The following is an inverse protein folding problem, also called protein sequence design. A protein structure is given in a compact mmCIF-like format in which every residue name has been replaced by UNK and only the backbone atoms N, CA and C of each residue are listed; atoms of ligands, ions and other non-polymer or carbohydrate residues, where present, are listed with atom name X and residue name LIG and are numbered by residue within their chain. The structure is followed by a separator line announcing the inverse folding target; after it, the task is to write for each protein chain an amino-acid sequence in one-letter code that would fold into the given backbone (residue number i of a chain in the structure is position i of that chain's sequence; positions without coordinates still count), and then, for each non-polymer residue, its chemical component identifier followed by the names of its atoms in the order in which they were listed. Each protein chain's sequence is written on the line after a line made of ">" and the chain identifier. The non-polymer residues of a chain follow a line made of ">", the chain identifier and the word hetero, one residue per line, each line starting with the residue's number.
data_IF_151134533689
#
_entry.id   IF_151134533689
#
_cell.length_a   1.000
_cell.length_b   1.000
_cell.length_c   1.000
_cell.angle_alpha   90.00
_cell.angle_beta   90.00
_cell.angle_gamma   90.00
#
_symmetry.space_group_name_H-M   'P 1'
#
loop_
_entity.id
_entity.type
_entity.pdbx_description
1 polymer ?
#
# COMPACT_ATOMS: atom_id res chain seq x y z
N UNK A 1 63.88 -23.94 12.16
CA UNK A 1 62.94 -24.88 12.11
C UNK A 1 62.17 -23.79 11.11
N UNK A 2 62.55 -24.48 9.90
CA UNK A 2 62.14 -23.76 8.50
C UNK A 2 60.34 -22.93 8.17
N UNK A 3 60.35 -22.82 7.64
CA UNK A 3 59.14 -21.75 6.86
C UNK A 3 59.09 -22.51 5.44
N UNK A 4 57.65 -23.17 5.24
CA UNK A 4 57.51 -23.47 4.18
C UNK A 4 56.55 -22.98 2.96
N UNK A 5 56.87 -23.21 1.76
CA UNK A 5 56.21 -22.14 1.18
C UNK A 5 55.00 -22.59 0.56
N UNK A 6 54.56 -21.52 -0.10
CA UNK A 6 53.12 -21.93 -0.55
C UNK A 6 52.77 -22.27 -1.65
N UNK A 7 51.51 -23.05 -1.90
CA UNK A 7 51.63 -23.98 -3.55
C UNK A 7 51.10 -22.52 -4.51
N UNK A 8 51.16 -22.70 -5.73
CA UNK A 8 51.22 -22.06 -6.88
C UNK A 8 49.72 -22.33 -7.26
N UNK A 9 48.84 -21.91 -7.64
CA UNK A 9 47.35 -22.49 -8.58
C UNK A 9 47.66 -23.01 -9.35
N UNK A 10 47.42 -24.05 -9.89
CA UNK A 10 47.06 -24.73 -11.34
C UNK A 10 46.10 -24.03 -11.87
N UNK A 11 46.43 -23.63 -13.46
CA UNK A 11 44.86 -22.81 -14.13
C UNK A 11 43.81 -24.38 -14.44
N UNK A 12 42.59 -23.55 -14.39
CA UNK A 12 41.22 -24.25 -14.49
C UNK A 12 40.97 -24.38 -15.78
N UNK A 13 40.89 -25.19 -17.14
CA UNK A 13 40.54 -25.89 -17.86
C UNK A 13 39.31 -25.21 -18.69
N UNK A 14 39.83 -24.46 -19.47
CA UNK A 14 38.07 -23.61 -20.42
C UNK A 14 37.20 -24.94 -21.24
N UNK A 15 36.01 -24.02 -20.62
CA UNK A 15 35.05 -25.55 -21.41
C UNK A 15 34.65 -25.19 -22.54
N UNK A 16 34.65 -26.45 -23.52
CA UNK A 16 34.44 -26.40 -24.61
C UNK A 16 32.58 -26.15 -25.17
N UNK A 17 32.74 -25.38 -26.36
CA UNK A 17 31.01 -24.87 -26.68
C UNK A 17 30.38 -26.06 -26.92
N UNK A 18 29.41 -25.86 -26.20
CA UNK A 18 28.03 -26.78 -26.38
C UNK A 18 27.52 -26.80 -27.73
N UNK A 19 26.99 -27.70 -28.56
CA UNK A 19 26.68 -27.85 -30.17
C UNK A 19 25.05 -27.48 -29.84
N UNK A 20 24.19 -26.20 -30.87
CA UNK A 20 22.76 -25.80 -30.60
C UNK A 20 22.46 -27.10 -31.30
N UNK A 21 20.97 -27.21 -30.21
CA UNK A 21 20.18 -28.01 -30.46
C UNK A 21 19.15 -27.39 -31.38
N UNK A 22 18.42 -28.23 -32.29
CA UNK A 22 17.66 -27.31 -33.25
C UNK A 22 15.86 -27.74 -33.12
N UNK A 23 15.41 -26.68 -33.45
CA UNK A 23 13.66 -26.62 -32.82
C UNK A 23 12.96 -27.78 -33.67
N UNK A 24 12.57 -28.70 -33.29
CA UNK A 24 11.49 -29.22 -33.93
C UNK A 24 10.01 -28.95 -32.65
N UNK A 25 9.18 -27.88 -33.97
CA UNK A 25 7.77 -27.82 -33.21
C UNK A 25 7.11 -29.79 -33.36
N UNK A 26 6.26 -29.64 -32.93
CA UNK A 26 4.92 -30.60 -33.20
C UNK A 26 3.60 -29.92 -32.45
N UNK A 27 2.71 -29.68 -33.07
CA UNK A 27 1.44 -29.28 -33.05
C UNK A 27 0.51 -30.92 -32.20
N UNK A 28 0.01 -30.94 -31.61
CA UNK A 28 -1.15 -31.52 -30.97
C UNK A 28 -2.14 -30.67 -30.89
N UNK A 29 -3.73 -31.31 -31.60
CA UNK A 29 -4.83 -30.57 -32.05
C UNK A 29 -5.28 -31.94 -31.34
N UNK A 30 -6.74 -31.37 -30.42
CA UNK A 30 -7.94 -32.16 -29.55
C UNK A 30 -8.27 -32.00 -28.13
N UNK A 31 -8.87 -31.95 -27.68
CA UNK A 31 -10.63 -31.62 -27.92
C UNK A 31 -11.15 -31.12 -26.50
N UNK A 32 -11.69 -30.38 -26.41
CA UNK A 32 -12.35 -29.99 -25.59
C UNK A 32 -14.21 -30.58 -25.33
N UNK A 33 -14.75 -31.04 -24.07
CA UNK A 33 -16.20 -31.11 -24.11
C UNK A 33 -16.83 -29.99 -23.24
N UNK A 34 -17.71 -29.72 -23.68
CA UNK A 34 -18.53 -29.00 -22.82
C UNK A 34 -19.41 -29.60 -22.12
N UNK A 35 -20.26 -29.19 -20.82
CA UNK A 35 -21.26 -29.19 -19.82
C UNK A 35 -21.67 -28.41 -19.27
N UNK A 36 -22.86 -27.85 -19.31
CA UNK A 36 -23.85 -26.86 -18.86
C UNK A 36 -24.00 -26.83 -17.41
N UNK A 37 -23.91 -25.61 -16.26
CA UNK A 37 -24.87 -24.94 -16.33
C UNK A 37 -26.40 -25.28 -15.49
N UNK A 38 -26.06 -24.48 -14.56
CA UNK A 38 -27.83 -23.93 -13.41
C UNK A 38 -27.39 -24.15 -12.06
N UNK A 39 -27.43 -23.28 -11.12
CA UNK A 39 -28.77 -22.57 -10.83
C UNK A 39 -28.34 -20.78 -10.24
N UNK A 40 -29.37 -19.99 -10.27
CA UNK A 40 -29.17 -18.62 -9.86
C UNK A 40 -30.12 -18.52 -8.85
N UNK A 41 -29.55 -17.67 -7.93
CA UNK A 41 -30.98 -17.23 -6.80
C UNK A 41 -31.11 -17.17 -5.36
N UNK A 42 -30.48 -15.20 -5.04
CA UNK A 42 -31.18 -14.39 -4.66
C UNK A 42 -31.78 -14.24 -3.88
N UNK A 43 -30.89 -13.25 -2.39
CA UNK A 43 -31.90 -12.20 -1.76
C UNK A 43 -31.08 -11.14 -1.27
N UNK A 44 -32.09 -9.84 -1.71
CA UNK A 44 -31.52 -8.64 -0.86
C UNK A 44 -32.68 -8.14 -0.35
N UNK A 45 -32.17 -7.17 0.59
CA UNK A 45 -32.83 -6.26 1.61
C UNK A 45 -32.95 -6.49 3.00
N UNK A 46 -32.85 -6.01 4.56
CA UNK A 46 -32.71 -4.36 4.21
C UNK A 46 -32.02 -3.72 5.87
N UNK A 47 -31.71 -2.47 5.56
CA UNK A 47 -31.45 -1.29 6.64
C UNK A 47 -30.50 -1.63 7.25
N UNK A 48 -29.43 -0.79 7.64
CA UNK A 48 -29.32 0.47 8.49
C UNK A 48 -28.44 0.37 9.71
N UNK A 49 -27.13 0.75 9.56
CA UNK A 49 -25.98 1.05 10.65
C UNK A 49 -24.68 1.53 10.13
N UNK A 50 -24.32 2.38 10.50
CA UNK A 50 -22.69 2.53 10.30
C UNK A 50 -22.17 1.08 9.99
N UNK A 51 -21.35 1.12 9.00
CA UNK A 51 -20.08 -0.05 8.57
C UNK A 51 -19.03 0.61 8.67
N UNK A 52 -18.39 0.54 9.12
CA UNK A 52 -16.79 0.63 8.50
C UNK A 52 -16.62 -0.75 8.01
N UNK A 53 -16.81 -0.35 6.48
CA UNK A 53 -16.69 -1.73 5.58
C UNK A 53 -15.36 -1.44 5.18
N UNK A 54 -14.18 -2.36 5.52
CA UNK A 54 -13.00 -3.19 5.02
C UNK A 54 -13.52 -3.16 3.85
N UNK A 55 -12.68 -2.61 2.67
CA UNK A 55 -12.54 -2.80 1.20
C UNK A 55 -11.29 -3.70 1.34
N UNK A 56 -11.41 -5.12 1.56
CA UNK A 56 -10.49 -5.79 1.04
C UNK A 56 -10.26 -6.04 -0.73
N UNK A 57 -9.46 -5.11 -1.40
CA UNK A 57 -9.34 -5.24 -2.87
C UNK A 57 -7.66 -4.87 -3.23
N UNK A 58 -6.55 -5.86 -2.11
CA UNK A 58 -5.47 -5.62 -2.91
C UNK A 58 -5.02 -6.40 -4.12
N UNK A 59 -5.78 -7.35 -4.68
CA UNK A 59 -6.09 -8.10 -6.03
C UNK A 59 -7.08 -8.40 -6.77
N UNK A 60 -8.28 -7.79 -7.09
CA UNK A 60 -9.29 -7.87 -8.05
C UNK A 60 -8.83 -8.29 -9.21
N UNK A 61 -8.93 -9.20 -10.38
CA UNK A 61 -9.09 -8.94 -11.48
C UNK A 61 -9.41 -8.39 -12.21
N UNK A 62 -9.06 -7.69 -13.16
CA UNK A 62 -10.07 -7.35 -14.18
C UNK A 62 -11.07 -8.16 -15.04
N UNK A 63 -12.41 -8.23 -14.60
CA UNK A 63 -13.26 -8.67 -15.42
C UNK A 63 -13.53 -8.13 -16.73
N UNK A 64 -13.02 -8.68 -17.67
CA UNK A 64 -13.21 -8.77 -19.53
C UNK A 64 -14.43 -8.07 -20.13
N UNK A 65 -14.42 -6.36 -20.16
CA UNK A 65 -15.97 -5.69 -21.14
C UNK A 65 -15.58 -6.43 -22.19
N UNK A 66 -17.27 -6.64 -22.60
CA UNK A 66 -17.45 -6.40 -24.04
C UNK A 66 -18.66 -5.54 -24.27
N UNK A 67 -18.45 -5.48 -25.39
CA UNK A 67 -18.98 -3.56 -26.03
C UNK A 67 -20.50 -3.83 -26.21
N UNK A 68 -21.05 -2.17 -26.23
CA UNK A 68 -22.32 -1.56 -26.26
C UNK A 68 -22.76 -2.14 -27.41
N UNK A 69 -24.32 -2.22 -27.33
CA UNK A 69 -24.96 -2.08 -28.89
C UNK A 69 -25.77 -0.91 -28.70
N UNK A 70 -25.88 -0.12 -29.63
CA UNK A 70 -26.26 0.76 -30.32
C UNK A 70 -27.88 0.13 -30.63
N UNK A 71 -29.18 1.25 -30.19
CA UNK A 71 -30.03 1.78 -30.63
C UNK A 71 -30.81 2.75 -30.55
N UNK A 72 -31.81 3.35 -31.82
CA UNK A 72 -31.65 4.93 -32.00
C UNK A 72 -33.33 4.97 -32.11
N UNK A 73 -33.56 6.56 -32.55
CA UNK A 73 -34.55 7.05 -33.20
C UNK A 73 -35.82 6.95 -32.44
N UNK A 74 -36.29 8.26 -32.00
CA UNK A 74 -37.68 9.05 -33.19
C UNK A 74 -37.55 10.47 -32.88
N UNK A 75 -37.62 11.53 -33.93
CA UNK A 75 -38.09 12.53 -34.33
C UNK A 75 -39.09 13.38 -33.80
N UNK A 76 -39.26 14.65 -34.19
CA UNK A 76 -39.93 15.32 -33.88
C UNK A 76 -40.16 17.01 -33.77
N UNK A 77 -39.66 17.76 -35.01
CA UNK A 77 -39.90 19.16 -35.45
C UNK A 77 -39.35 20.43 -34.44
N UNK A 78 -38.85 21.17 -35.64
CA UNK A 78 -39.12 23.00 -35.51
C UNK A 78 -40.30 23.56 -35.99
N UNK A 79 -40.84 24.56 -35.50
CA UNK A 79 -39.53 25.65 -36.36
C UNK A 79 -39.56 27.14 -35.49
N UNK A 80 -38.47 28.13 -36.00
CA UNK A 80 -38.18 28.95 -36.39
C UNK A 80 -39.52 30.39 -35.64
N UNK A 81 -38.65 31.38 -34.87
CA UNK A 81 -39.31 32.88 -35.51
C UNK A 81 -37.81 33.83 -35.11
N UNK A 82 -37.03 34.33 -36.11
CA UNK A 82 -36.70 35.90 -35.64
C UNK A 82 -37.79 37.14 -36.40
N UNK A 83 -37.96 38.35 -35.63
CA UNK A 83 -37.28 39.63 -36.36
C UNK A 83 -37.18 40.83 -35.41
N UNK A 84 -36.17 41.40 -36.43
CA UNK A 84 -35.35 42.75 -36.09
C UNK A 84 -36.42 43.95 -35.57
N UNK A 85 -36.11 44.86 -35.09
CA UNK A 85 -36.10 46.51 -34.41
C UNK A 85 -35.16 47.11 -33.88
N UNK A 86 -34.72 48.45 -35.37
CA UNK A 86 -34.32 49.69 -34.45
C UNK A 86 -34.96 50.30 -35.02
N UNK A 87 -35.24 51.42 -35.20
CA UNK A 87 -34.37 52.83 -34.63
C UNK A 87 -34.21 53.73 -33.68
N UNK A 88 -33.29 54.58 -33.15
CA UNK A 88 -32.28 55.73 -33.11
C UNK A 88 -32.95 57.03 -32.32
N UNK A 89 -31.51 57.13 -31.23
CA UNK A 89 -31.43 58.83 -31.73
C UNK A 89 -30.01 59.23 -30.87
N UNK A 90 -29.44 60.28 -31.75
CA UNK A 90 -27.81 60.48 -31.68
C UNK A 90 -27.35 61.21 -30.27
N UNK A 91 -26.37 61.59 -30.05
CA UNK A 91 -25.68 62.69 -29.14
C UNK A 91 -24.07 62.27 -29.00
N UNK A 92 -23.78 62.94 -29.90
CA UNK A 92 -21.93 63.40 -30.10
C UNK A 92 -21.53 64.05 -28.68
N UNK A 93 -20.62 63.35 -27.94
CA UNK A 93 -19.59 64.26 -27.34
C UNK A 93 -18.60 63.57 -26.87
N UNK A 94 -17.27 64.50 -27.48
CA UNK A 94 -16.11 64.05 -27.41
C UNK A 94 -15.40 63.55 -26.12
N UNK A 95 -15.06 62.77 -25.92
CA UNK A 95 -14.10 61.69 -24.65
C UNK A 95 -12.71 61.97 -24.82
N UNK A 96 -12.10 62.22 -23.98
CA UNK A 96 -10.68 62.82 -23.81
C UNK A 96 -9.89 61.56 -23.52
N UNK A 97 -8.98 61.54 -24.58
CA UNK A 97 -7.85 60.04 -24.09
C UNK A 97 -7.59 59.96 -22.87
N UNK A 98 -7.90 59.16 -21.96
CA UNK A 98 -7.82 58.90 -20.59
C UNK A 98 -6.34 57.47 -21.34
N UNK A 99 -4.98 57.97 -20.04
CA UNK A 99 -4.21 57.12 -20.55
C UNK A 99 -4.23 56.10 -20.17
N UNK A 100 -3.75 54.64 -20.68
CA UNK A 100 -3.71 53.73 -20.29
C UNK A 100 -3.08 53.40 -18.45
N UNK A 101 -3.83 52.95 -17.55
CA UNK A 101 -3.24 52.30 -16.37
C UNK A 101 -2.92 50.93 -16.27
N UNK A 102 -1.12 51.25 -16.43
CA UNK A 102 -1.01 50.03 -15.69
C UNK A 102 -1.69 49.00 -14.94
N UNK A 103 -1.63 47.35 -15.12
CA UNK A 103 -2.13 46.79 -13.91
C UNK A 103 -1.56 47.61 -12.61
N UNK A 104 -1.60 47.49 -11.80
CA UNK A 104 -1.21 47.92 -10.51
C UNK A 104 -0.97 46.34 -9.62
N UNK A 105 0.26 45.65 -9.73
CA UNK A 105 0.42 44.86 -9.04
C UNK A 105 -0.38 45.13 -7.74
N UNK A 106 -0.90 44.16 -7.40
CA UNK A 106 -1.54 43.79 -6.32
C UNK A 106 -0.89 43.66 -5.28
N UNK A 107 -0.51 43.55 -4.04
CA UNK A 107 0.80 43.36 -3.30
C UNK A 107 0.58 42.11 -2.44
N UNK A 108 1.12 41.19 -2.39
CA UNK A 108 1.43 40.23 -2.06
C UNK A 108 0.11 40.08 -1.08
N UNK A 109 -1.06 39.68 -0.61
CA UNK A 109 -1.85 39.43 0.52
C UNK A 109 -0.83 38.18 1.03
N UNK A 110 0.24 38.82 1.96
CA UNK A 110 0.52 38.17 3.29
C UNK A 110 -0.56 37.44 3.92
N UNK A 111 -0.86 36.32 3.24
CA UNK A 111 -2.24 35.55 4.38
C UNK A 111 -1.52 35.17 5.49
N UNK A 112 -0.75 35.76 6.67
CA UNK A 112 -0.03 35.75 7.66
C UNK A 112 -0.97 35.00 8.88
N UNK A 113 -1.25 33.97 8.34
CA UNK A 113 -1.66 32.75 9.34
C UNK A 113 -0.25 32.61 10.28
N UNK A 114 -0.26 33.32 11.69
CA UNK A 114 0.56 32.71 12.52
C UNK A 114 1.02 31.49 12.28
N UNK A 115 2.15 31.37 12.02
CA UNK A 115 4.05 30.07 11.70
C UNK A 115 3.05 28.84 12.86
N UNK A 116 2.16 28.58 13.24
CA UNK A 116 1.83 27.28 13.82
C UNK A 116 1.51 25.83 13.24
N UNK A 117 1.91 24.77 14.37
CA UNK A 117 1.72 23.68 13.71
C UNK A 117 0.53 22.81 13.77
N UNK A 118 -0.45 23.97 13.65
CA UNK A 118 -2.20 23.17 13.67
C UNK A 118 -2.35 22.57 12.83
N UNK A 119 -3.29 21.64 13.13
CA UNK A 119 -3.49 20.85 11.73
C UNK A 119 -4.75 21.40 10.93
N UNK A 120 -4.98 21.40 9.94
CA UNK A 120 -6.71 21.75 9.67
C UNK A 120 -6.92 20.61 9.04
N UNK A 121 -6.92 19.62 9.12
CA UNK A 121 -6.85 18.25 8.90
C UNK A 121 -6.23 17.38 8.29
N UNK A 122 -6.51 16.48 7.29
CA UNK A 122 -5.70 15.16 7.26
C UNK A 122 -5.35 14.67 5.99
N UNK A 123 -4.44 14.00 5.16
CA UNK A 123 -4.60 13.47 4.02
C UNK A 123 -3.88 12.11 4.21
N UNK A 124 -4.51 10.82 4.12
CA UNK A 124 -4.60 9.83 3.94
C UNK A 124 -4.72 9.08 2.50
N UNK A 125 -3.65 7.68 2.30
CA UNK A 125 -3.54 6.57 1.63
C UNK A 125 -4.25 5.28 2.05
N UNK A 126 -5.42 5.07 1.07
CA UNK A 126 -5.87 3.85 1.14
C UNK A 126 -5.82 2.94 0.07
N UNK A 127 -6.29 1.91 -0.58
CA UNK A 127 -6.24 0.74 -1.44
C UNK A 127 -7.42 0.85 -1.93
N UNK A 128 -7.47 0.82 -2.94
CA UNK A 128 -9.16 0.64 -3.65
C UNK A 128 -8.92 -0.14 -4.78
N UNK A 129 -8.31 0.26 -5.67
CA UNK A 129 -8.28 -0.95 -7.08
C UNK A 129 -6.72 -1.36 -6.95
N UNK A 130 -5.87 -0.68 -6.69
CA UNK A 130 -4.42 -1.06 -6.65
C UNK A 130 -4.17 -0.64 -4.88
N UNK A 131 -2.36 -1.07 -5.03
CA UNK A 131 -1.71 -0.68 -3.60
C UNK A 131 -1.29 0.83 -3.46
N UNK A 132 -1.82 1.69 -2.71
CA UNK A 132 -1.68 2.86 -2.36
C UNK A 132 -2.18 4.14 -3.53
N UNK A 133 -3.12 3.36 -4.37
CA UNK A 133 -4.23 4.13 -5.46
C UNK A 133 -5.34 5.04 -4.81
N UNK A 134 -5.70 5.12 -3.64
CA UNK A 134 -6.60 6.08 -3.33
C UNK A 134 -5.51 7.24 -1.94
N UNK A 135 -6.54 8.55 -2.54
CA UNK A 135 -5.65 9.52 -1.31
C UNK A 135 -7.55 9.97 -0.91
N UNK A 136 -7.80 10.08 -0.07
CA UNK A 136 -8.84 11.18 0.73
C UNK A 136 -8.24 12.19 1.75
N UNK A 137 -8.53 13.59 1.43
CA UNK A 137 -7.79 14.51 1.51
C UNK A 137 -9.09 15.09 2.67
N UNK A 138 -8.91 15.26 4.13
CA UNK A 138 -10.14 15.88 4.38
C UNK A 138 -9.26 17.08 5.54
N UNK A 139 -10.02 18.21 4.67
CA UNK A 139 -10.32 19.67 5.42
C UNK A 139 -11.37 20.00 6.66
N UNK A 140 -10.49 20.45 7.54
CA UNK A 140 -11.44 21.40 8.81
C UNK A 140 -10.93 22.51 9.07
N UNK A 141 -11.56 23.66 9.43
CA UNK A 141 -11.75 24.94 9.57
C UNK A 141 -11.12 25.67 8.73
N UNK A 142 -10.88 25.11 7.38
CA UNK A 142 -10.52 26.69 6.52
C UNK A 142 -10.89 27.31 6.54
N UNK A 143 -10.38 28.28 6.55
CA UNK A 143 -10.98 30.16 6.21
C UNK A 143 -11.74 30.25 4.51
N UNK A 144 -12.82 30.51 4.53
CA UNK A 144 -12.94 30.97 3.42
C UNK A 144 -11.94 31.44 2.04
N UNK A 145 -11.59 31.08 0.93
CA UNK A 145 -11.04 31.82 -0.10
C UNK A 145 -11.21 33.22 -0.22
N UNK A 146 -10.98 34.24 -0.35
CA UNK A 146 -11.21 35.22 -0.94
C UNK A 146 -12.39 35.74 -2.20
N UNK A 147 -12.52 36.64 -1.70
CA UNK A 147 -13.37 37.09 -3.63
C UNK A 147 -13.00 36.35 -4.99
N UNK A 148 -13.22 36.03 -5.89
CA UNK A 148 -12.81 35.97 -7.15
C UNK A 148 -11.71 34.68 -7.28
N UNK A 149 -11.10 33.96 -5.91
CA UNK A 149 -10.78 32.80 -5.77
C UNK A 149 -11.36 31.42 -5.06
N UNK A 150 -10.52 30.55 -5.85
CA UNK A 150 -11.56 29.20 -4.68
C UNK A 150 -9.65 28.16 -4.51
N UNK A 151 -9.46 27.44 -3.51
CA UNK A 151 -8.95 26.43 -3.13
C UNK A 151 -8.79 25.20 -3.86
N UNK A 152 -7.75 25.00 -4.46
CA UNK A 152 -7.25 23.65 -5.10
C UNK A 152 -6.61 22.78 -4.55
N UNK A 153 -6.76 21.52 -4.77
CA UNK A 153 -5.87 20.36 -4.30
C UNK A 153 -4.81 19.67 -4.79
N UNK A 154 -4.16 19.59 -4.27
CA UNK A 154 -2.92 18.54 -5.28
C UNK A 154 -1.88 17.75 -4.30
N UNK A 155 -1.80 16.40 -4.82
CA UNK A 155 -0.37 15.67 -4.80
C UNK A 155 1.18 16.10 -5.49
N UNK A 156 1.42 16.15 -4.63
CA UNK A 156 3.12 17.10 -4.95
C UNK A 156 4.45 15.59 -4.89
N UNK A 157 5.26 16.03 -6.26
CA UNK A 157 6.27 15.09 -5.73
C UNK A 157 7.41 16.02 -6.46
N UNK A 158 8.70 15.76 -6.33
CA UNK A 158 9.66 16.59 -6.89
C UNK A 158 9.11 17.68 -8.14
N UNK A 159 9.18 17.45 -9.25
CA UNK A 159 8.89 17.96 -10.44
C UNK A 159 7.09 17.62 -10.85
N UNK A 160 6.75 16.84 -10.46
CA UNK A 160 5.40 16.23 -10.71
C UNK A 160 4.43 16.54 -9.48
N UNK A 161 3.33 17.38 -10.81
CA UNK A 161 2.02 17.33 -9.42
C UNK A 161 0.95 16.50 -10.56
N UNK A 162 -0.41 15.66 -9.24
CA UNK A 162 -1.42 15.85 -9.69
C UNK A 162 -2.32 16.24 -8.90
N UNK A 163 -3.29 17.19 -9.73
CA UNK A 163 -4.72 17.55 -9.07
C UNK A 163 -5.54 16.50 -8.60
N UNK A 164 -6.37 16.74 -7.20
CA UNK A 164 -7.12 16.32 -6.48
C UNK A 164 -8.79 16.86 -6.93
N UNK A 165 -8.90 18.00 -6.98
CA UNK A 165 -9.30 19.00 -7.92
C UNK A 165 -9.67 20.51 -6.90
N UNK A 166 -10.87 20.80 -6.66
CA UNK A 166 -11.88 21.84 -5.68
C UNK A 166 -11.96 21.19 -4.88
N UNK A 167 -11.62 22.35 -3.81
CA UNK A 167 -11.66 22.28 -2.43
C UNK A 167 -13.00 22.51 -1.86
N UNK A 168 -13.96 22.08 -2.12
CA UNK A 168 -15.21 23.27 -1.99
C UNK A 168 -15.48 22.93 -0.25
N UNK A 169 -15.47 23.76 -0.22
CA UNK A 169 -15.77 24.21 1.68
C UNK A 169 -16.70 24.02 1.91
N UNK A 170 -17.21 23.62 3.52
CA UNK A 170 -18.88 24.36 3.99
C UNK A 170 -18.91 25.50 4.63
N UNK A 171 -20.07 25.73 5.20
CA UNK A 171 -20.09 26.80 5.55
C UNK A 171 -19.07 26.82 7.32
N UNK A 172 -18.40 25.97 7.71
CA UNK A 172 -17.69 26.14 9.01
C UNK A 172 -15.90 25.55 8.24
N UNK A 173 -15.69 25.54 7.36
CA UNK A 173 -14.74 25.25 6.39
C UNK A 173 -14.49 24.15 6.47
N UNK A 174 -15.28 23.17 6.16
CA UNK A 174 -14.44 21.60 6.30
C UNK A 174 -15.09 21.04 4.60
N UNK A 175 -13.98 20.38 4.38
CA UNK A 175 -14.37 19.86 3.07
C UNK A 175 -13.65 18.57 3.04
N UNK A 176 -14.21 17.54 1.90
CA UNK A 176 -13.51 16.30 1.76
C UNK A 176 -13.72 15.93 0.10
N UNK A 177 -12.31 15.65 -0.39
CA UNK A 177 -11.87 15.28 -1.36
C UNK A 177 -11.25 13.76 -1.52
N UNK A 178 -11.80 12.45 -2.47
CA UNK A 178 -11.49 11.54 -2.51
C UNK A 178 -10.88 11.54 -3.87
N UNK A 179 -9.68 11.08 -4.43
CA UNK A 179 -9.16 10.94 -5.52
C UNK A 179 -8.81 9.47 -5.45
N UNK A 180 -8.63 8.69 -6.16
CA UNK A 180 -8.43 7.29 -7.01
C UNK A 180 -7.70 7.70 -8.39
N UNK A 181 -6.49 6.87 -8.70
CA UNK A 181 -5.62 6.52 -9.27
C UNK A 181 -6.39 5.62 -10.38
N UNK A 182 -6.90 6.03 -11.59
CA UNK A 182 -7.84 4.82 -11.98
C UNK A 182 -7.09 4.01 -12.78
N UNK A 183 -5.61 3.51 -13.18
CA UNK A 183 -4.77 2.48 -13.30
C UNK A 183 -4.29 1.56 -12.54
N UNK A 184 -4.82 2.01 -11.05
CA UNK A 184 -4.08 1.56 -9.83
C UNK A 184 -3.06 1.32 -9.58
N UNK A 185 -2.09 2.92 -9.81
CA UNK A 185 -0.72 2.88 -9.59
C UNK A 185 -0.38 2.90 -8.08
N UNK A 186 0.57 2.94 -7.30
CA UNK A 186 1.05 3.14 -6.43
C UNK A 186 1.51 4.35 -5.87
N UNK A 187 0.54 5.30 -5.68
CA UNK A 187 0.69 6.79 -5.27
C UNK A 187 2.30 7.69 -4.97
N UNK A 188 2.30 6.57 -3.67
CA UNK A 188 3.77 6.90 -2.95
C UNK A 188 4.87 7.13 -3.89
N UNK A 189 5.09 6.23 -5.16
CA UNK A 189 5.93 6.08 -5.95
C UNK A 189 6.62 7.24 -6.59
N UNK A 190 5.55 8.32 -6.71
CA UNK A 190 5.62 9.72 -6.84
C UNK A 190 5.17 10.99 -6.44
N UNK A 191 4.17 10.66 -5.29
CA UNK A 191 3.99 11.96 -4.28
C UNK A 191 4.50 11.76 -2.89
N UNK A 192 5.04 12.55 -2.67
CA UNK A 192 5.01 12.37 -0.86
C UNK A 192 5.24 14.12 -0.36
N UNK A 193 4.09 14.64 -0.64
CA UNK A 193 3.64 15.71 -0.46
C UNK A 193 2.16 16.45 -0.93
N UNK A 194 1.61 17.12 -0.16
CA UNK A 194 0.32 17.59 -0.87
C UNK A 194 0.41 19.05 -0.57
N UNK A 195 -0.33 20.21 -1.17
CA UNK A 195 -0.58 21.05 -1.50
C UNK A 195 -1.78 21.58 -1.69
N UNK A 196 -2.23 22.76 -0.98
CA UNK A 196 -3.39 23.31 -1.59
C UNK A 196 -2.89 24.95 -1.68
N UNK A 197 -3.86 24.68 -2.97
CA UNK A 197 -3.30 26.38 -3.50
C UNK A 197 -4.35 27.30 -3.35
N UNK A 198 -4.24 28.27 -3.93
CA UNK A 198 -5.20 29.65 -4.13
C UNK A 198 -5.39 29.94 -5.26
N UNK A 199 -6.66 29.59 -5.93
CA UNK A 199 -6.60 29.88 -7.65
C UNK A 199 -8.00 30.84 -7.86
N UNK A 200 -7.75 31.21 -9.26
CA UNK A 200 -8.55 31.71 -9.54
C UNK A 200 -9.83 31.14 -9.82
N UNK A 201 -11.13 31.73 -9.34
CA UNK A 201 -12.15 31.41 -9.59
C UNK A 201 -13.45 32.12 -10.70
N UNK A 202 -13.72 31.39 -12.07
CA UNK A 202 -13.15 30.13 -12.75
C UNK A 202 -11.68 30.09 -12.93
N UNK A 203 -10.95 29.11 -12.34
CA UNK A 203 -9.99 28.38 -13.12
C UNK A 203 -9.76 28.02 -14.20
N UNK A 204 -9.27 28.58 -15.31
CA UNK A 204 -8.61 27.82 -16.87
C UNK A 204 -7.15 27.04 -16.89
N UNK A 205 -5.90 27.27 -15.94
CA UNK A 205 -4.63 26.40 -16.17
C UNK A 205 -5.21 24.95 -15.67
N UNK A 206 -4.65 24.03 -15.86
CA UNK A 206 -4.60 23.04 -15.83
C UNK A 206 -3.48 22.53 -14.45
N UNK A 207 -2.53 23.78 -14.39
CA UNK A 207 -1.35 23.76 -13.41
C UNK A 207 -1.58 24.48 -12.29
N UNK A 208 -1.19 24.23 -10.84
CA UNK A 208 -1.31 25.33 -9.94
C UNK A 208 -0.44 26.66 -9.84
N UNK A 209 -1.63 27.86 -9.91
CA UNK A 209 -0.54 29.25 -9.39
C UNK A 209 0.74 29.02 -8.96
N UNK A 210 0.87 28.26 -7.77
CA UNK A 210 2.16 27.93 -6.98
C UNK A 210 1.88 29.29 -5.47
N UNK A 211 0.81 29.61 -5.46
CA UNK A 211 0.19 30.21 -4.51
C UNK A 211 -0.17 29.32 -3.65
N UNK A 212 0.59 28.62 -2.97
CA UNK A 212 0.67 27.62 -2.14
C UNK A 212 -0.18 28.04 0.19
N UNK A 213 -1.32 27.64 0.33
CA UNK A 213 -1.96 28.46 1.35
C UNK A 213 -2.13 26.87 2.50
N UNK A 214 -2.02 26.17 1.84
CA UNK A 214 -1.82 25.00 3.36
C UNK A 214 -0.70 23.57 2.42
N UNK A 215 -0.05 23.19 3.22
CA UNK A 215 0.79 22.30 2.48
C UNK A 215 1.02 21.15 3.99
N UNK A 216 1.86 19.93 2.97
CA UNK A 216 2.14 19.03 3.72
C UNK A 216 3.18 17.96 3.53
N UNK A 217 3.61 16.72 3.78
CA UNK A 217 4.19 15.53 3.70
C UNK A 217 4.54 14.81 4.86
N UNK A 218 5.58 13.89 4.07
CA UNK A 218 5.94 12.74 4.70
C UNK A 218 7.60 13.53 4.92
N UNK A 219 7.99 13.05 5.87
CA UNK A 219 9.31 13.84 6.39
C UNK A 219 10.30 12.81 5.76
N UNK A 220 11.37 13.72 5.21
CA UNK A 220 12.26 12.67 3.90
C UNK A 220 13.15 11.62 4.25
N UNK A 221 13.77 12.05 5.67
CA UNK A 221 14.44 10.71 6.35
C UNK A 221 14.05 9.70 6.61
N UNK A 222 12.78 9.89 7.51
CA UNK A 222 11.75 9.17 7.52
C UNK A 222 11.38 8.09 6.43
N UNK A 223 10.91 8.73 5.54
CA UNK A 223 10.20 8.25 3.77
C UNK A 223 11.06 7.17 3.52
N UNK A 224 12.33 7.61 3.46
CA UNK A 224 13.72 6.19 2.75
C UNK A 224 12.95 4.88 3.27
N UNK A 225 12.72 4.66 5.14
CA UNK A 225 12.36 3.24 5.45
C UNK A 225 11.13 2.61 5.27
N UNK A 226 10.37 4.01 5.31
CA UNK A 226 8.29 3.71 4.91
C UNK A 226 8.62 3.12 3.22
N UNK A 227 9.51 3.34 2.60
CA UNK A 227 9.55 3.53 1.17
C UNK A 227 9.86 2.06 1.07
N UNK A 228 10.62 1.83 1.87
CA UNK A 228 11.06 -0.01 2.18
C UNK A 228 10.36 -0.77 2.21
N UNK A 229 9.51 -0.61 2.93
CA UNK A 229 8.21 -1.19 3.70
C UNK A 229 7.22 -1.53 2.71
N UNK A 230 6.99 -0.50 1.94
CA UNK A 230 5.59 -0.34 0.84
C UNK A 230 5.72 -0.25 -0.22
N UNK A 231 7.07 0.52 -0.65
CA UNK A 231 7.00 0.64 -2.31
C UNK A 231 8.21 -0.33 -2.71
N UNK A 232 9.34 -0.59 -1.79
CA UNK A 232 10.21 -1.14 -2.73
C UNK A 232 11.88 -1.11 -2.07
N UNK A 233 12.25 -1.80 -1.71
CA UNK A 233 13.74 -2.63 -1.64
C UNK A 233 14.79 -3.01 -2.24
N UNK A 234 15.88 -2.63 -2.36
CA UNK A 234 16.74 -3.20 -3.66
C UNK A 234 17.48 -4.77 -3.48
N UNK A 235 17.25 -4.92 -2.38
CA UNK A 235 17.78 -6.59 -2.17
C UNK A 235 16.75 -6.99 -1.66
N UNK A 236 15.40 -7.29 -1.87
CA UNK A 236 13.99 -8.06 -2.42
C UNK A 236 14.10 -8.18 -4.01
N UNK A 237 13.12 -9.71 -3.87
CA UNK A 237 13.43 -9.98 -5.41
C UNK A 237 11.74 -9.18 -6.05
N UNK A 238 12.43 -8.59 -7.37
CA UNK A 238 11.33 -7.49 -8.58
C UNK A 238 11.14 -6.15 -7.22
N UNK A 239 12.13 -5.87 -6.72
CA UNK A 239 12.45 -4.55 -5.79
C UNK A 239 10.61 -4.35 -4.93
N UNK A 240 10.60 -5.38 -4.32
CA UNK A 240 9.40 -5.27 -3.90
C UNK A 240 9.44 -4.76 -2.23
N UNK A 241 8.24 -4.03 -1.90
CA UNK A 241 8.47 -3.68 -0.32
C UNK A 241 8.11 -4.61 0.45
N UNK A 242 9.07 -4.59 1.74
CA UNK A 242 9.32 -5.74 2.55
C UNK A 242 7.91 -6.86 3.15
N UNK A 243 7.09 -5.18 3.89
CA UNK A 243 5.46 -5.89 4.18
C UNK A 243 4.65 -6.26 3.45
N UNK A 244 5.04 -5.85 1.96
CA UNK A 244 4.17 -5.91 0.66
C UNK A 244 4.52 -7.46 0.16
N UNK A 245 5.63 -8.07 0.24
CA UNK A 245 5.68 -9.51 -0.13
C UNK A 245 5.92 -10.53 1.11
N UNK A 246 5.69 -9.80 2.54
CA UNK A 246 5.28 -10.17 3.75
C UNK A 246 3.82 -10.85 4.02
N UNK A 247 2.91 -9.99 3.58
CA UNK A 247 1.33 -9.92 3.01
C UNK A 247 1.70 -11.19 1.69
N UNK A 248 2.23 -10.99 0.32
CA UNK A 248 2.12 -11.56 -0.62
C UNK A 248 2.67 -13.77 0.14
N UNK A 249 3.49 -13.70 1.11
CA UNK A 249 3.98 -14.81 1.24
C UNK A 249 3.20 -15.95 2.72
N UNK A 250 2.87 -14.80 3.36
CA UNK A 250 1.57 -15.11 4.17
C UNK A 250 -0.39 -15.21 3.83
N UNK A 251 -0.08 -14.74 2.18
CA UNK A 251 -1.02 -15.31 1.38
C UNK A 251 -1.26 -17.01 0.98
N UNK A 252 -0.20 -17.30 0.74
CA UNK A 252 0.65 -18.35 -0.17
C UNK A 252 0.68 -19.85 1.49
N UNK A 253 1.07 -19.26 2.58
CA UNK A 253 0.93 -19.71 3.71
C UNK A 253 -0.91 -20.42 3.69
N UNK A 254 -1.58 -19.31 3.74
CA UNK A 254 -3.19 -19.74 3.80
C UNK A 254 -3.38 -20.56 2.81
N UNK A 255 -3.64 -20.80 1.27
CA UNK A 255 -3.55 -21.30 0.34
C UNK A 255 -3.12 -22.58 0.51
N UNK A 256 -1.87 -22.86 0.93
CA UNK A 256 -1.89 -24.32 1.15
C UNK A 256 -1.45 -24.80 1.92
N UNK A 257 -1.95 -24.46 3.28
CA UNK A 257 -2.28 -24.87 4.26
C UNK A 257 -3.83 -25.47 4.35
N UNK A 258 -4.51 -24.38 3.57
CA UNK A 258 -6.07 -25.08 3.14
C UNK A 258 -6.09 -26.09 2.61
N UNK A 259 -5.20 -26.30 1.41
CA UNK A 259 -4.69 -27.45 0.30
C UNK A 259 -4.42 -28.84 1.43
N UNK A 260 -3.70 -28.24 2.29
CA UNK A 260 -2.79 -29.51 3.04
C UNK A 260 -3.81 -29.91 4.07
N UNK A 261 -5.21 -29.11 4.50
CA UNK A 261 -6.25 -29.70 5.42
C UNK A 261 -7.20 -30.40 4.55
N UNK A 262 -7.40 -30.54 3.28
CA UNK A 262 -8.64 -31.11 2.20
C UNK A 262 -7.78 -32.28 1.69
N UNK A 263 -6.36 -32.30 1.63
CA UNK A 263 -5.12 -33.62 1.16
C UNK A 263 -5.61 -34.37 2.37
N UNK A 264 -5.58 -34.09 3.44
CA UNK A 264 -5.59 -34.69 5.09
C UNK A 264 -6.79 -35.56 4.81
N UNK A 265 -8.10 -34.68 4.91
CA UNK A 265 -9.47 -35.13 4.91
C UNK A 265 -9.50 -36.39 3.45
N UNK A 266 -9.11 -36.37 2.54
CA UNK A 266 -9.37 -36.97 1.48
C UNK A 266 -7.77 -38.38 1.65
N UNK A 267 -7.88 -38.13 2.52
CA UNK A 267 -6.39 -39.51 2.71
C UNK A 267 -5.21 -39.17 1.79
N UNK A 268 -4.88 -38.12 1.53
CA UNK A 268 -3.82 -38.18 0.08
C UNK A 268 -2.55 -37.61 0.63
N UNK A 269 -1.57 -38.81 1.13
CA UNK A 269 -0.48 -38.85 2.23
C UNK A 269 0.46 -37.79 1.44
N UNK A 270 0.79 -37.90 0.18
CA UNK A 270 1.78 -37.16 -0.80
C UNK A 270 1.15 -35.63 -0.94
N UNK A 271 0.09 -35.72 -1.27
CA UNK A 271 -0.82 -34.27 -1.24
C UNK A 271 -0.06 -33.51 0.01
N UNK A 272 -0.31 -33.70 1.18
CA UNK A 272 0.16 -33.13 2.61
C UNK A 272 1.25 -32.97 2.70
N UNK A 273 2.50 -33.76 2.52
CA UNK A 273 3.53 -33.61 2.56
C UNK A 273 4.04 -32.86 1.32
N UNK A 274 3.83 -32.88 0.00
CA UNK A 274 3.90 -31.89 -0.76
C UNK A 274 3.67 -30.18 -0.39
N UNK A 275 1.79 -29.92 0.24
CA UNK A 275 1.73 -28.27 0.47
C UNK A 275 2.81 -28.52 1.98
N UNK A 276 3.00 -29.33 2.68
CA UNK A 276 3.66 -28.71 3.90
C UNK A 276 5.10 -28.79 4.16
N UNK A 277 5.68 -28.44 2.57
CA UNK A 277 6.91 -28.73 1.96
C UNK A 277 6.88 -27.36 1.17
N UNK A 278 5.65 -26.78 0.71
CA UNK A 278 5.69 -25.57 0.17
C UNK A 278 5.92 -24.55 0.95
N UNK A 279 4.92 -24.98 2.25
CA UNK A 279 4.76 -23.90 3.37
C UNK A 279 6.33 -23.67 4.08
N UNK A 280 6.82 -24.56 4.49
CA UNK A 280 8.52 -24.36 4.93
C UNK A 280 9.49 -23.63 3.67
N UNK A 281 9.08 -23.66 2.35
CA UNK A 281 10.11 -23.28 1.43
C UNK A 281 9.62 -22.12 1.33
N UNK A 282 8.23 -21.24 1.62
CA UNK A 282 7.73 -19.74 1.74
C UNK A 282 8.65 -19.54 2.98
N UNK A 283 8.78 -20.29 4.38
CA UNK A 283 8.78 -20.02 5.28
C UNK A 283 10.26 -19.35 5.30
N UNK A 284 11.26 -20.32 4.79
CA UNK A 284 12.52 -20.02 5.00
C UNK A 284 13.09 -19.53 3.83
N UNK A 285 12.72 -19.47 2.74
CA UNK A 285 13.20 -18.96 1.48
C UNK A 285 14.55 -19.96 1.20
N UNK A 286 15.00 -19.55 -0.12
CA UNK A 286 15.66 -20.67 -1.19
C UNK A 286 17.24 -20.37 -0.45
N UNK A 287 17.81 -19.06 0.10
CA UNK A 287 19.30 -19.73 1.13
C UNK A 287 18.72 -20.21 2.63
N UNK A 288 17.79 -20.38 3.08
CA UNK A 288 17.52 -20.47 4.43
C UNK A 288 17.53 -22.07 4.87
N UNK A 289 17.79 -22.26 5.90
CA UNK A 289 17.88 -23.77 6.54
C UNK A 289 16.05 -24.35 6.32
N UNK A 290 16.60 -25.67 5.95
CA UNK A 290 15.53 -26.76 5.58
C UNK A 290 14.86 -26.14 4.45
N UNK A 291 15.27 -25.91 3.53
CA UNK A 291 14.53 -25.08 2.35
C UNK A 291 15.48 -26.59 1.19
N UNK A 292 14.08 -26.90 0.39
CA UNK A 292 14.09 -27.97 -0.33
C UNK A 292 13.56 -29.06 -0.82
N UNK A 293 13.86 -30.48 -1.22
CA UNK A 293 12.71 -31.20 -1.68
C UNK A 293 12.41 -31.83 0.03
N UNK A 294 11.84 -31.84 0.49
CA UNK A 294 11.30 -32.04 1.74
C UNK A 294 10.62 -33.61 1.49
N UNK A 295 9.43 -33.89 0.59
CA UNK A 295 8.56 -34.92 0.42
C UNK A 295 9.73 -35.80 -0.28
N UNK A 296 10.94 -35.87 -1.09
CA UNK A 296 11.58 -36.58 -1.75
C UNK A 296 10.39 -36.76 -2.78
N UNK A 297 10.00 -35.85 -3.11
CA UNK A 297 9.20 -36.46 -4.60
C UNK A 297 10.07 -36.21 -6.17
N UNK A 298 11.42 -36.14 -6.03
CA UNK A 298 12.46 -35.27 -6.96
C UNK A 298 12.15 -34.02 -7.48
N UNK A 299 10.81 -33.25 -6.74
CA UNK A 299 10.47 -31.70 -7.05
C UNK A 299 10.54 -30.87 -6.06
N UNK A 300 11.54 -29.84 -5.84
CA UNK A 300 11.54 -28.51 -4.79
C UNK A 300 9.50 -28.31 -5.32
N UNK A 301 9.28 -28.09 -4.26
CA UNK A 301 7.78 -27.14 -4.43
C UNK A 301 8.12 -26.29 -3.93
N UNK A 302 8.06 -25.06 -4.12
CA UNK A 302 8.35 -23.63 -3.73
C UNK A 302 7.85 -22.50 -4.86
N UNK A 303 6.32 -22.07 -4.21
CA UNK A 303 5.65 -21.10 -4.85
C UNK A 303 6.08 -19.75 -4.60
N UNK A 304 6.46 -19.37 -3.62
CA UNK A 304 6.82 -18.21 -3.71
C UNK A 304 8.42 -17.37 -4.50
N UNK A 305 8.70 -16.02 -4.31
CA UNK A 305 9.73 -15.36 -4.89
C UNK A 305 11.01 -16.32 -4.35
N UNK A 306 11.33 -16.81 -3.18
CA UNK A 306 12.34 -17.46 -2.48
C UNK A 306 12.66 -16.97 -1.42
N UNK A 307 12.48 -15.21 -1.38
CA UNK A 307 13.52 -14.80 -0.27
C UNK A 307 12.95 -14.98 1.15
N UNK A 308 12.10 -15.71 1.03
CA UNK A 308 11.43 -16.18 2.62
C UNK A 308 10.73 -15.40 3.78
N UNK A 309 10.35 -15.64 4.79
CA UNK A 309 9.42 -14.79 5.83
C UNK A 309 10.77 -14.69 6.85
N UNK A 310 10.98 -15.86 7.42
CA UNK A 310 12.06 -15.95 8.21
C UNK A 310 13.36 -15.61 7.55
N UNK A 311 14.49 -15.45 8.57
CA UNK A 311 16.00 -15.79 7.94
C UNK A 311 16.53 -16.35 6.71
N UNK A 312 17.01 -16.10 5.88
CA UNK A 312 16.88 -16.66 3.95
C UNK A 312 18.51 -16.79 4.18
N UNK A 313 19.07 -17.94 5.39
CA UNK A 313 20.81 -17.59 5.10
C UNK A 313 21.29 -16.73 5.91
N UNK A 314 22.23 -16.03 5.47
CA UNK A 314 22.61 -14.81 6.04
C UNK A 314 22.22 -13.42 4.94
N UNK A 315 20.74 -13.53 5.28
CA UNK A 315 20.10 -12.19 5.18
C UNK A 315 18.78 -12.01 5.51
N UNK A 316 18.58 -11.30 6.00
CA UNK A 316 17.17 -11.08 6.67
C UNK A 316 16.03 -11.66 5.59
N UNK A 317 14.83 -11.78 6.22
CA UNK A 317 13.46 -12.39 5.33
C UNK A 317 12.95 -11.50 5.85
N UNK A 318 11.67 -11.01 5.20
CA UNK A 318 10.45 -10.01 5.09
C UNK A 318 10.17 -9.92 6.02
N UNK A 319 10.07 -10.70 7.63
CA UNK A 319 9.84 -10.18 8.80
C UNK A 319 10.54 -9.34 9.50
N UNK A 320 11.70 -9.86 9.38
CA UNK A 320 12.87 -8.59 10.04
C UNK A 320 13.48 -7.59 9.41
N UNK A 321 13.32 -8.01 7.88
CA UNK A 321 13.26 -6.56 6.87
C UNK A 321 11.96 -5.36 7.47
N UNK A 322 10.91 -6.34 7.86
CA UNK A 322 9.71 -5.25 8.20
C UNK A 322 10.10 -4.55 9.68
N UNK A 323 10.61 -5.40 10.34
CA UNK A 323 11.11 -4.91 11.51
C UNK A 323 11.86 -3.67 11.69
N UNK A 324 12.87 -4.34 11.21
CA UNK A 324 14.10 -2.81 10.83
C UNK A 324 13.76 -1.60 10.28
N UNK A 325 12.94 -1.72 9.19
CA UNK A 325 12.69 -0.96 8.52
C UNK A 325 11.71 0.08 8.98
N UNK A 326 10.50 -0.69 9.90
CA UNK A 326 9.91 -0.08 10.75
C UNK A 326 10.01 1.29 12.01
N UNK A 327 11.66 0.24 12.66
CA UNK A 327 12.36 0.94 13.41
C UNK A 327 12.94 2.03 13.03
N UNK A 328 13.77 2.07 12.09
CA UNK A 328 14.34 2.87 11.50
C UNK A 328 13.58 4.08 11.08
N UNK A 329 13.01 3.85 10.57
CA UNK A 329 11.42 5.33 10.36
C UNK A 329 11.14 5.88 11.55
N UNK A 330 11.01 4.70 12.84
CA UNK A 330 10.56 5.89 14.10
C UNK A 330 12.21 6.52 14.71
N UNK A 331 13.05 5.92 14.66
CA UNK A 331 14.05 6.75 15.08
C UNK A 331 14.65 7.72 14.16
N UNK A 332 14.15 8.30 12.60
CA UNK A 332 15.00 9.16 12.39
C UNK A 332 14.52 10.77 13.33
N UNK A 333 15.14 11.35 12.88
CA UNK A 333 15.28 12.55 13.49
C UNK A 333 14.05 13.69 12.92
N UNK A 334 13.69 13.31 12.05
CA UNK A 334 12.55 13.92 11.37
C UNK A 334 11.14 13.25 11.91
N UNK A 335 10.98 11.96 12.29
CA UNK A 335 10.37 11.07 12.42
C UNK A 335 8.46 11.89 13.13
N UNK A 336 7.86 11.92 12.05
CA UNK A 336 6.58 12.76 12.92
C UNK A 336 5.69 11.84 13.51
N UNK A 337 4.43 11.86 14.12
CA UNK A 337 3.98 11.05 15.28
C UNK A 337 3.29 10.19 14.86
N UNK A 338 2.46 10.19 13.61
CA UNK A 338 1.68 9.23 13.24
C UNK A 338 3.11 8.07 13.00
N UNK A 339 3.98 8.31 11.80
CA UNK A 339 5.27 7.51 11.81
C UNK A 339 5.95 6.81 13.24
N UNK A 340 5.58 7.69 14.33
CA UNK A 340 6.37 7.68 15.79
C UNK A 340 5.56 5.98 16.10
N UNK A 341 4.31 6.50 16.14
CA UNK A 341 3.10 5.40 16.91
C UNK A 341 2.81 4.19 16.22
N UNK A 342 2.84 4.55 14.89
CA UNK A 342 2.58 2.83 13.94
C UNK A 342 3.24 2.13 13.02
N UNK A 343 4.84 2.77 13.21
CA UNK A 343 6.35 2.29 13.24
C UNK A 343 5.98 0.93 14.73
N UNK A 344 5.74 1.52 15.59
CA UNK A 344 6.01 0.37 16.96
C UNK A 344 4.55 -0.10 16.94
N UNK A 345 3.73 -0.12 16.37
CA UNK A 345 2.61 -1.18 15.90
C UNK A 345 3.01 -1.61 14.69
N UNK A 346 3.81 -1.43 13.87
CA UNK A 346 4.03 -2.49 12.71
C UNK A 346 5.33 -3.11 12.92
N UNK A 347 6.57 -2.95 13.99
CA UNK A 347 6.79 -4.00 14.63
C UNK A 347 6.15 -5.19 15.62
N UNK A 348 5.38 -4.37 16.35
CA UNK A 348 4.62 -5.25 17.48
C UNK A 348 4.06 -6.90 16.62
N UNK A 349 3.73 -6.26 15.19
CA UNK A 349 2.44 -6.80 14.54
C UNK A 349 3.66 -7.73 13.64
N UNK A 350 4.45 -7.58 13.58
CA UNK A 350 5.72 -8.01 12.62
C UNK A 350 6.92 -9.18 13.82
N UNK A 351 6.63 -9.16 15.02
CA UNK A 351 7.02 -9.88 15.82
C UNK A 351 6.31 -11.08 16.15
N UNK A 352 5.07 -10.46 16.74
CA UNK A 352 4.18 -11.29 16.70
C UNK A 352 4.35 -12.51 15.51
N UNK A 353 4.02 -12.34 13.98
CA UNK A 353 4.33 -12.80 12.96
C UNK A 353 5.94 -13.66 12.99
N UNK A 354 6.60 -13.37 13.50
CA UNK A 354 8.14 -13.92 13.59
C UNK A 354 7.83 -15.21 14.46
N UNK A 355 7.13 -15.03 15.69
CA UNK A 355 6.57 -16.47 16.27
C UNK A 355 6.33 -17.43 15.97
N UNK A 356 5.00 -16.89 15.20
CA UNK A 356 4.25 -17.82 14.78
C UNK A 356 4.42 -18.30 13.50
N UNK A 357 5.12 -17.51 12.68
CA UNK A 357 6.07 -18.66 10.97
C UNK A 357 7.30 -19.17 11.79
N UNK A 358 8.03 -19.02 12.95
CA UNK A 358 8.91 -20.49 13.65
C UNK A 358 8.51 -21.40 14.06
N UNK A 359 7.09 -21.13 14.89
CA UNK A 359 6.45 -22.37 15.16
C UNK A 359 5.83 -22.93 14.11
N UNK A 360 5.56 -22.44 13.44
CA UNK A 360 5.03 -23.04 12.11
C UNK A 360 5.98 -23.78 11.49
N UNK A 361 6.39 -23.57 10.68
CA UNK A 361 7.58 -23.88 10.25
C UNK A 361 8.51 -25.24 11.24
N UNK A 362 8.30 -25.27 12.36
CA UNK A 362 8.62 -26.84 13.13
C UNK A 362 7.83 -27.57 13.18
N UNK A 363 6.23 -27.55 13.26
CA UNK A 363 5.09 -28.11 13.18
C UNK A 363 5.12 -28.71 11.71
N UNK A 364 5.64 -27.97 10.94
CA UNK A 364 5.66 -28.58 9.18
C UNK A 364 6.86 -29.27 9.31
N UNK A 365 7.91 -29.22 9.57
CA UNK A 365 8.94 -30.30 9.59
C UNK A 365 8.63 -31.51 9.95
N UNK A 366 7.66 -31.45 11.29
CA UNK A 366 6.99 -32.47 11.92
C UNK A 366 6.39 -33.22 11.10
N UNK A 367 5.47 -32.50 10.29
CA UNK A 367 4.39 -33.10 9.77
C UNK A 367 4.96 -33.72 8.37
N UNK A 368 6.06 -33.78 8.33
CA UNK A 368 6.85 -33.73 6.95
C UNK A 368 6.99 -34.94 7.34
N UNK A 369 7.65 -34.89 7.94
CA UNK A 369 8.90 -36.64 8.66
C UNK A 369 7.77 -37.56 9.35
N UNK A 370 6.83 -37.60 10.14
CA UNK A 370 6.05 -38.35 11.09
C UNK A 370 5.40 -39.06 9.77
N UNK A 371 4.63 -40.09 10.48
CA UNK A 371 3.78 -40.89 9.56
C UNK A 371 2.70 -40.46 9.56
N UNK A 372 1.66 -40.12 8.49
CA UNK A 372 0.52 -39.56 8.77
C UNK A 372 -0.58 -40.95 9.60
N UNK A 373 -1.51 -40.32 10.57
CA UNK A 373 -2.42 -41.22 11.38
C UNK A 373 -3.16 -40.08 12.28
N UNK A 374 -3.93 -40.78 12.74
CA UNK A 374 -5.10 -40.05 13.88
C UNK A 374 -4.61 -38.82 14.17
N UNK A 375 -3.27 -38.69 15.25
CA UNK A 375 -2.72 -37.64 15.67
C UNK A 375 -2.32 -36.53 14.79
N UNK A 376 -1.77 -36.84 13.28
CA UNK A 376 -1.75 -35.92 12.48
C UNK A 376 -2.91 -34.52 12.14
N UNK A 377 -4.15 -35.24 12.40
CA UNK A 377 -5.39 -33.95 12.34
C UNK A 377 -4.88 -32.76 13.37
N UNK A 378 -4.46 -33.27 14.70
CA UNK A 378 -4.34 -31.99 15.52
C UNK A 378 -3.07 -30.87 15.15
N UNK A 379 -2.15 -31.94 14.57
CA UNK A 379 -0.83 -30.71 13.81
C UNK A 379 -1.27 -30.28 12.85
N UNK A 380 -1.84 -30.84 11.78
CA UNK A 380 -2.89 -30.08 10.29
C UNK A 380 -3.38 -29.11 11.51
N UNK A 381 -4.38 -29.05 12.06
CA UNK A 381 -4.85 -28.11 12.34
C UNK A 381 -4.38 -26.80 13.60
N UNK A 382 -3.60 -27.26 14.01
CA UNK A 382 -2.72 -26.05 14.46
C UNK A 382 -1.93 -25.39 14.11
N UNK A 383 -1.21 -25.75 12.62
CA UNK A 383 -0.41 -25.06 11.19
C UNK A 383 -1.79 -24.52 10.91
N UNK A 384 -3.02 -25.01 10.46
CA UNK A 384 -3.81 -24.12 9.66
C UNK A 384 -3.88 -22.99 10.61
N UNK A 385 -4.04 -22.97 12.01
CA UNK A 385 -4.06 -21.79 13.43
C UNK A 385 -2.90 -20.38 13.42
N UNK A 386 -1.78 -21.17 12.89
CA UNK A 386 -0.81 -20.84 12.79
C UNK A 386 -0.96 -19.63 11.64
N UNK A 387 -0.77 -20.75 10.57
CA UNK A 387 -1.04 -19.63 9.20
C UNK A 387 -2.12 -18.51 8.83
N UNK A 388 -3.38 -18.94 9.66
CA UNK A 388 -4.09 -18.14 9.62
C UNK A 388 -3.42 -17.33 10.22
N UNK A 389 -2.97 -16.73 11.88
CA UNK A 389 -2.70 -15.80 12.76
C UNK A 389 -1.45 -15.17 12.24
N UNK A 390 -0.41 -15.83 11.37
CA UNK A 390 0.31 -15.29 10.26
C UNK A 390 -0.42 -13.84 9.76
N UNK A 391 -0.99 -14.34 9.06
CA UNK A 391 -1.92 -13.38 7.90
C UNK A 391 -2.98 -12.63 8.78
N UNK A 392 -3.86 -12.92 9.44
CA UNK A 392 -4.66 -11.86 10.16
C UNK A 392 -4.83 -11.69 11.48
N UNK A 393 -3.89 -12.28 11.98
CA UNK A 393 -3.70 -12.13 13.64
C UNK A 393 -5.21 -13.17 14.68
N UNK A 394 -4.90 -12.47 16.03
CA UNK A 394 -5.89 -13.30 16.55
C UNK A 394 -6.39 -12.59 17.51
N UNK A 395 -7.61 -12.13 18.48
CA UNK A 395 -8.62 -11.20 19.54
C UNK A 395 -7.87 -12.06 20.25
N UNK A 396 -7.09 -11.57 21.47
CA UNK A 396 -6.45 -12.47 22.76
C UNK A 396 -6.70 -12.30 23.49
N UNK A 397 -7.38 -10.78 23.50
CA UNK A 397 -8.07 -9.91 25.18
C UNK A 397 -10.03 -10.49 24.76
N UNK A 398 -10.34 -10.69 23.61
CA UNK A 398 -11.58 -11.25 23.83
C UNK A 398 -12.37 -10.09 23.37
N UNK A 399 -12.24 -8.37 22.62
CA UNK A 399 -13.04 -7.41 22.78
C UNK A 399 -13.45 -6.96 21.21
N UNK A 400 -13.29 -8.28 20.71
CA UNK A 400 -13.70 -8.03 19.13
C UNK A 400 -12.90 -7.34 18.10
N UNK A 401 -11.75 -7.14 18.36
CA UNK A 401 -10.52 -6.60 17.50
C UNK A 401 -9.17 -6.81 17.41
N UNK A 402 -8.99 -7.03 16.55
CA UNK A 402 -7.19 -7.54 15.84
C UNK A 402 -6.42 -6.32 16.28
N UNK A 403 -5.78 -5.75 17.65
CA UNK A 403 -4.91 -4.69 17.89
C UNK A 403 -3.48 -5.29 17.77
N UNK A 404 -2.47 -3.96 17.43
CA UNK A 404 -1.57 -3.90 17.19
C UNK A 404 -0.47 -4.01 18.68
N UNK A 405 -0.98 -5.07 19.68
CA UNK A 405 -0.41 -5.82 21.03
C UNK A 405 -0.14 -6.84 20.66
N UNK A 406 1.20 -7.37 21.82
CA UNK A 406 2.09 -8.72 22.11
C UNK A 406 0.71 -9.85 21.81
N UNK A 407 0.92 -10.79 20.47
CA UNK A 407 0.47 -11.98 20.56
C UNK A 407 -1.25 -11.77 19.75
N UNK A 408 -1.37 -11.07 19.32
CA UNK A 408 -2.52 -10.38 18.79
C UNK A 408 -2.64 -9.65 16.85
N UNK A 409 -1.42 -8.83 16.59
CA UNK A 409 -1.83 -8.28 15.53
C UNK A 409 -0.97 -9.31 14.30
N UNK A 410 -1.34 -9.67 13.11
CA UNK A 410 -1.07 -10.31 12.11
C UNK A 410 -0.57 -9.34 10.87
N UNK A 411 -0.15 -9.80 10.09
CA UNK A 411 0.41 -9.00 8.73
C UNK A 411 -0.58 -8.09 8.13
N UNK A 412 -1.51 -8.29 7.67
CA UNK A 412 -2.81 -7.07 8.21
C UNK A 412 -2.91 -6.02 8.96
N UNK A 413 -2.73 -6.38 10.27
CA UNK A 413 -2.76 -5.05 11.28
C UNK A 413 -1.05 -4.18 11.16
N UNK A 414 -0.60 -5.32 10.65
CA UNK A 414 1.13 -4.63 10.31
C UNK A 414 1.13 -3.46 8.71
N UNK A 415 0.19 -3.98 7.95
CA UNK A 415 -0.25 -3.15 6.94
C UNK A 415 -0.68 -2.02 7.08
N UNK A 416 -1.85 -2.35 7.85
CA UNK A 416 -2.79 -0.78 7.93
C UNK A 416 -2.06 0.00 8.74
N UNK A 417 -1.51 -0.16 9.42
CA UNK A 417 -0.48 0.40 10.83
C UNK A 417 0.64 1.30 9.76
N UNK A 418 1.02 0.09 8.74
CA UNK A 418 2.57 1.34 7.91
C UNK A 418 1.52 2.08 7.00
N UNK A 419 0.35 1.90 6.43
CA UNK A 419 -0.30 3.02 5.72
C UNK A 419 -0.62 3.98 6.67
N UNK A 420 -0.72 4.33 8.04
CA UNK A 420 -0.82 5.12 8.93
C UNK A 420 0.02 6.05 9.08
N UNK A 421 1.31 5.45 8.71
CA UNK A 421 2.96 5.94 8.72
C UNK A 421 2.48 7.41 7.51
N UNK A 422 2.10 7.21 6.97
CA UNK A 422 1.76 8.19 5.61
C UNK A 422 0.77 9.28 6.05
N UNK A 423 0.06 9.22 7.18
CA UNK A 423 -0.95 10.41 7.07
C UNK A 423 -0.24 11.76 7.32
N UNK A 424 -0.88 12.67 6.24
CA UNK A 424 -0.28 14.06 6.91
C UNK A 424 -0.96 15.28 7.13
N UNK A 425 -0.65 15.61 8.50
CA UNK A 425 -1.26 16.54 8.61
C UNK A 425 -1.43 17.66 8.40
N UNK A 426 -2.73 18.59 7.27
CA UNK A 426 -2.21 19.54 6.49
C UNK A 426 -1.95 21.15 7.65
N UNK A 427 -1.66 21.35 7.29
CA UNK A 427 -0.99 22.89 7.94
C UNK A 427 -0.50 24.03 6.82
N UNK A 428 -0.79 25.32 7.42
CA UNK A 428 -0.81 26.35 7.07
C UNK A 428 0.58 26.87 6.40
N UNK A 429 0.96 27.68 4.97
CA UNK A 429 1.90 27.85 4.46
C UNK A 429 2.81 26.93 4.02
N UNK A 430 3.33 27.42 2.88
CA UNK A 430 4.13 26.55 1.80
C UNK A 430 5.12 25.71 2.66
N UNK A 431 5.48 25.10 1.64
CA UNK A 431 6.71 23.93 2.14
C UNK A 431 6.76 23.61 3.49
N UNK A 432 5.39 23.10 4.27
CA UNK A 432 5.20 22.43 5.85
C UNK A 432 5.99 20.85 5.62
N UNK A 433 5.90 20.98 6.89
CA UNK A 433 6.28 18.93 7.22
C UNK A 433 5.04 19.23 8.29
N UNK A 434 4.92 17.84 8.67
CA UNK A 434 4.49 17.34 10.32
C UNK A 434 6.08 17.95 11.28
N UNK A 435 5.34 18.34 12.19
CA UNK A 435 6.88 18.80 13.36
C UNK A 435 7.32 17.41 13.35
N UNK A 436 8.45 16.76 13.78
CA UNK A 436 9.05 15.49 14.62
C UNK A 436 7.91 15.68 15.81
N UNK A 437 7.68 14.40 15.89
CA UNK A 437 6.75 14.74 17.50
C UNK A 437 8.21 14.35 18.60
N UNK A 438 7.42 14.99 19.86
CA UNK A 438 8.28 15.09 20.68
C UNK A 438 9.39 13.96 21.59
N UNK A 439 10.08 14.65 21.73
CA UNK A 439 11.60 13.57 22.52
C UNK A 439 10.48 12.59 23.60
N UNK A 440 10.58 11.51 23.56
CA UNK A 440 9.59 10.83 24.76
C UNK A 440 10.92 10.89 25.92
N UNK A 441 9.78 11.64 26.76
CA UNK A 441 10.86 11.58 28.06
C UNK A 441 11.36 10.87 28.82
N UNK A 442 12.45 11.09 29.02
CA UNK A 442 13.24 9.56 29.91
C UNK A 442 12.26 9.49 31.20
N UNK A 443 12.36 8.64 31.47
CA UNK A 443 11.27 7.73 32.31
C UNK A 443 12.25 8.44 33.72
N UNK A 444 11.21 9.47 34.35
CA UNK A 444 11.72 9.91 35.82
C UNK A 444 11.90 9.07 36.37
N UNK A 445 13.11 8.99 36.97
CA UNK A 445 12.97 7.88 37.94
C UNK A 445 12.55 8.29 39.13
N UNK A 446 12.14 6.87 39.85
CA UNK A 446 11.15 7.21 40.92
C UNK A 446 12.12 7.95 42.05
N UNK A 447 11.61 9.86 42.78
CA UNK A 447 12.62 9.56 43.56
C UNK A 447 12.83 8.82 45.19
N UNK A 448 14.19 8.15 45.08
CA UNK A 448 14.45 7.40 46.15
C UNK A 448 14.77 5.96 45.78
N UNK A 449 16.15 6.18 45.52
CA UNK A 449 16.99 5.14 46.19
C UNK A 449 18.44 5.48 45.74
N UNK A 450 19.11 6.69 46.33
CA UNK A 450 20.08 6.61 46.52
C UNK A 450 21.18 5.42 47.31
N UNK A 451 22.66 5.53 47.04
CA UNK A 451 23.30 4.07 47.78
C UNK A 451 23.24 3.91 48.94
#
# INVERSE_FOLDING_TARGET
>A
PAVSPNPTPTPSPTPAPRPSRSKKTSAWVFVLPVVALAFIGMCLLFSGGAAWVFRDSLFARPAATLPTATEASHNGKQPTVNPAGTPGHAGHATEIPIPAANPTEIPPHDMNHPAGNASFGRVRFFNLNGFLDEVILTATGIEPAPDGFQYEAWLAGAEVRRSLGVLALDAAGNAEITFVDDKGGNLLTRYNRMEITLEPNPDSSPNPSGKVAYSSGIPPMALDHVKHLLVGYADTPNQTGMLVGQAQAARLLNEHVAAMLGAYERKKAAEVRKNAEAMVNILVGKQGQGYGDLDKDGKVNDPSDGYGLLLNGGQEGYIEGTISHAGFAADMPDASQPIRLHAGHVVISAKNTEGWASELRDLLAKIIADPLGADSNANIRLATSLADRILNGRDLNGNEAIEPIEGEGGVKTALEHALYMLDMSIIAGANRLPPPAPAESAPVQPPGYGP
#
